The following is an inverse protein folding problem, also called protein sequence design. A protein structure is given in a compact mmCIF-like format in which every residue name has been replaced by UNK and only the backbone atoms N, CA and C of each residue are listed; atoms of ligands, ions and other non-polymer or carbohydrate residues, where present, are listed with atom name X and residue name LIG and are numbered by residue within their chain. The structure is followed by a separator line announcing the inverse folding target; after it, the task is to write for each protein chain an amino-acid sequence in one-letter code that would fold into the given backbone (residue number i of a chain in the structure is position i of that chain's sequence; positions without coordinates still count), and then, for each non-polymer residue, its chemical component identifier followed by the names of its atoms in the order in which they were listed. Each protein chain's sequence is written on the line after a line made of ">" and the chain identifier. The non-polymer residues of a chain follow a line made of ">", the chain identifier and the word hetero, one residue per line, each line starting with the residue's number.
data_IF_841441473865
#
_entry.id   IF_841441473865
#
_cell.length_a   1.000
_cell.length_b   1.000
_cell.length_c   1.000
_cell.angle_alpha   90.00
_cell.angle_beta   90.00
_cell.angle_gamma   90.00
#
_symmetry.space_group_name_H-M   'P 1'
#
loop_
_entity.id
_entity.type
_entity.pdbx_description
1 polymer ?
#
# COMPACT_ATOMS: atom_id res chain seq x y z
N UNK A 1 7.60 -5.05 30.23
CA UNK A 1 8.21 -5.99 28.31
C UNK A 1 7.34 -5.47 27.63
N UNK A 2 8.33 -5.60 26.76
CA UNK A 2 7.67 -5.03 25.34
C UNK A 2 7.07 -6.25 24.68
N UNK A 3 5.77 -6.19 24.32
CA UNK A 3 5.32 -7.12 23.38
C UNK A 3 5.94 -7.33 21.70
N UNK A 4 6.86 -8.21 21.69
CA UNK A 4 6.76 -7.48 20.33
C UNK A 4 5.75 -8.00 19.31
N UNK A 5 5.06 -6.93 18.13
CA UNK A 5 3.79 -7.39 17.45
C UNK A 5 3.74 -8.83 16.70
N UNK A 6 3.26 -9.35 16.35
CA UNK A 6 2.69 -10.45 15.87
C UNK A 6 3.35 -10.39 14.52
N UNK A 7 3.00 -10.92 13.66
CA UNK A 7 3.52 -10.49 11.60
C UNK A 7 2.28 -10.21 11.56
N UNK A 8 1.32 -10.58 11.96
CA UNK A 8 -0.06 -10.20 11.23
C UNK A 8 -0.76 -8.48 11.64
N UNK A 9 -0.07 -7.99 12.94
CA UNK A 9 -0.04 -6.80 13.16
C UNK A 9 1.22 -5.88 12.44
N UNK A 10 2.14 -6.24 11.75
CA UNK A 10 3.07 -5.14 10.95
C UNK A 10 2.28 -5.17 10.36
N UNK A 11 2.55 -3.76 9.72
CA UNK A 11 1.56 -3.17 8.64
C UNK A 11 2.71 -3.21 7.21
N UNK A 12 3.39 -3.48 7.43
CA UNK A 12 4.86 -3.67 6.37
C UNK A 12 4.91 -5.50 6.09
N UNK A 13 4.29 -6.07 6.89
CA UNK A 13 4.67 -7.75 7.10
C UNK A 13 4.14 -8.05 5.35
N UNK A 14 4.55 -8.41 4.49
CA UNK A 14 4.08 -9.10 3.11
C UNK A 14 3.49 -10.26 3.49
N UNK A 15 2.23 -10.37 3.77
CA UNK A 15 1.38 -11.49 4.46
C UNK A 15 0.45 -11.74 3.38
N UNK A 16 -0.26 -10.86 2.89
CA UNK A 16 -1.77 -11.13 1.74
C UNK A 16 -0.82 -11.62 -0.01
N UNK A 17 -1.61 -12.60 -0.54
CA UNK A 17 -1.56 -12.86 -2.20
C UNK A 17 -2.10 -12.38 -2.79
N UNK A 18 -1.96 -12.10 -3.71
CA UNK A 18 -2.83 -11.94 -5.05
C UNK A 18 -4.36 -11.79 -5.29
N UNK A 19 -4.87 -13.05 -4.64
CA UNK A 19 -5.96 -13.88 -4.63
C UNK A 19 -6.96 -12.98 -3.80
N UNK A 20 -6.12 -12.97 -2.36
CA UNK A 20 -6.18 -12.51 -1.29
C UNK A 20 -6.81 -10.83 -1.32
N UNK A 21 -6.02 -10.35 -2.11
CA UNK A 21 -6.22 -8.95 -1.63
C UNK A 21 -7.40 -9.02 -2.61
N UNK A 22 -7.44 -9.16 -3.94
CA UNK A 22 -8.30 -9.35 -5.09
C UNK A 22 -9.92 -10.00 -4.23
N UNK A 23 -9.86 -10.28 -3.35
CA UNK A 23 -10.89 -11.33 -2.85
C UNK A 23 -11.25 -10.00 -1.77
N UNK A 24 -10.69 -10.02 -0.87
CA UNK A 24 -10.83 -8.60 0.36
C UNK A 24 -11.32 -6.88 -0.21
N UNK A 25 -11.09 -7.14 -1.37
CA UNK A 25 -11.12 -5.68 -2.33
C UNK A 25 -12.16 -5.58 -3.27
N UNK A 26 -12.64 -6.85 -3.99
CA UNK A 26 -13.79 -7.31 -4.68
C UNK A 26 -13.27 -6.04 -5.77
N UNK A 27 -12.16 -6.61 -6.15
CA UNK A 27 -11.47 -6.26 -7.52
C UNK A 27 -10.67 -7.34 -8.45
N UNK A 28 -10.24 -7.02 -9.72
CA UNK A 28 -9.99 -7.94 -10.59
C UNK A 28 -8.23 -8.59 -10.20
N UNK A 29 -7.93 -9.28 -10.25
CA UNK A 29 -6.46 -9.64 -10.25
C UNK A 29 -5.49 -9.16 -11.01
N UNK A 30 -6.21 -8.96 -12.16
CA UNK A 30 -5.61 -8.21 -13.38
C UNK A 30 -4.91 -6.52 -13.22
N UNK A 31 -6.26 -5.87 -12.14
CA UNK A 31 -6.18 -4.83 -11.35
C UNK A 31 -4.71 -4.57 -11.02
N UNK A 32 -4.85 -5.59 -9.71
CA UNK A 32 -3.60 -5.30 -9.19
C UNK A 32 -2.33 -5.85 -10.26
N UNK A 33 -2.30 -6.45 -11.10
CA UNK A 33 -0.90 -6.52 -11.71
C UNK A 33 -0.53 -5.47 -12.71
N UNK A 34 -1.99 -4.46 -13.34
CA UNK A 34 -1.79 -3.44 -13.68
C UNK A 34 -1.09 -2.54 -12.73
N UNK A 35 -1.59 -2.27 -11.72
CA UNK A 35 -0.96 -1.52 -10.29
C UNK A 35 0.43 -1.43 -10.08
N UNK A 36 0.85 -2.61 -9.80
CA UNK A 36 2.34 -2.57 -10.22
C UNK A 36 3.17 -2.89 -11.60
N UNK A 37 2.32 -3.38 -12.85
CA UNK A 37 3.15 -2.52 -14.30
C UNK A 37 3.10 -0.92 -14.59
N UNK A 38 2.24 -0.37 -13.83
CA UNK A 38 1.94 1.12 -13.75
C UNK A 38 3.16 1.55 -13.05
N UNK A 39 3.89 1.02 -11.72
CA UNK A 39 4.22 1.46 -10.70
C UNK A 39 3.44 1.82 -9.44
N UNK A 40 2.04 1.92 -9.90
CA UNK A 40 1.29 2.46 -8.41
C UNK A 40 1.43 2.10 -6.90
N UNK A 41 1.32 0.36 -7.02
CA UNK A 41 1.59 -0.13 -6.21
C UNK A 41 2.36 -1.35 -6.25
N UNK A 42 3.74 -1.70 -6.29
CA UNK A 42 4.37 -2.51 -6.07
C UNK A 42 4.98 -3.39 -4.95
N UNK A 43 4.30 -5.10 -4.76
CA UNK A 43 4.12 -5.55 -3.55
C UNK A 43 5.65 -6.20 -4.15
N UNK A 44 6.32 -6.67 -2.72
CA UNK A 44 7.44 -7.51 -2.71
C UNK A 44 7.14 -8.77 -3.10
N UNK A 45 8.01 -9.61 -3.83
CA UNK A 45 8.05 -10.87 -4.30
C UNK A 45 8.29 -12.14 -2.89
N UNK A 46 7.62 -13.35 -3.21
CA UNK A 46 7.82 -14.37 -2.50
C UNK A 46 8.83 -15.02 -3.13
N UNK A 47 9.77 -16.02 -2.55
CA UNK A 47 10.60 -16.95 -3.36
C UNK A 47 10.70 -17.26 -4.29
N UNK A 48 9.06 -17.66 -4.49
CA UNK A 48 8.64 -18.35 -5.74
C UNK A 48 8.26 -17.54 -6.83
N UNK A 49 8.22 -16.02 -6.36
CA UNK A 49 8.21 -14.87 -7.22
C UNK A 49 6.63 -13.98 -7.46
N UNK A 50 6.02 -14.87 -6.31
CA UNK A 50 4.95 -14.71 -6.24
C UNK A 50 4.38 -13.18 -5.28
N UNK A 51 3.70 -12.41 -5.78
CA UNK A 51 3.38 -11.06 -5.26
C UNK A 51 3.04 -11.49 -3.76
N UNK A 52 3.53 -10.55 -2.75
CA UNK A 52 2.83 -10.47 -1.19
C UNK A 52 3.03 -8.78 -0.98
N UNK A 53 1.48 -8.80 -0.27
CA UNK A 53 0.83 -7.52 -0.23
C UNK A 53 1.46 -7.50 0.97
N UNK A 54 1.57 -6.02 1.59
CA UNK A 54 1.22 -5.52 3.59
C UNK A 54 0.15 -5.39 3.21
N UNK A 55 -0.48 -5.02 4.53
CA UNK A 55 -1.31 -4.61 4.80
C UNK A 55 -1.07 -2.89 4.25
N UNK A 56 -0.16 -2.37 4.59
CA UNK A 56 -0.80 -0.67 4.14
C UNK A 56 -0.62 -0.68 2.83
N UNK A 57 -0.46 -1.91 1.74
CA UNK A 57 -0.53 -1.73 0.27
C UNK A 57 -1.88 -2.42 0.16
N UNK A 58 -2.66 -2.87 1.20
CA UNK A 58 -4.10 -3.43 1.08
C UNK A 58 -4.74 -1.68 1.07
N UNK A 59 -4.65 -1.06 2.22
CA UNK A 59 -4.89 0.26 2.22
C UNK A 59 -5.12 0.88 1.50
N UNK A 60 -3.35 1.18 0.49
CA UNK A 60 -4.15 1.64 -0.47
C UNK A 60 -4.41 1.56 -1.70
N UNK A 61 -4.18 -0.08 -1.80
CA UNK A 61 -5.03 -0.35 -3.24
C UNK A 61 -6.42 0.09 -2.90
N UNK A 62 -7.13 -0.21 -1.86
CA UNK A 62 -8.38 0.46 -1.41
C UNK A 62 -9.01 2.13 -1.58
N UNK A 63 -7.80 2.51 -1.08
CA UNK A 63 -7.96 4.10 -1.50
C UNK A 63 -7.63 4.01 -3.04
N UNK A 64 -6.83 3.81 -3.53
CA UNK A 64 -7.08 3.77 -5.74
C UNK A 64 -8.52 2.94 -6.02
N UNK A 65 -9.09 2.18 -5.87
CA UNK A 65 -10.33 1.84 -5.73
C UNK A 65 -11.04 3.07 -5.62
N UNK A 66 -11.02 3.94 -4.61
CA UNK A 66 -11.59 5.10 -4.54
C UNK A 66 -11.46 6.05 -5.42
N UNK A 67 -10.26 6.30 -5.41
CA UNK A 67 -9.48 7.66 -6.34
C UNK A 67 -10.66 7.26 -7.90
N UNK A 68 -9.93 5.94 -8.53
CA UNK A 68 -10.12 5.67 -9.80
C UNK A 68 -11.83 5.74 -9.86
N UNK A 69 -12.92 5.65 -8.78
CA UNK A 69 -14.18 5.64 -8.94
C UNK A 69 -14.74 7.02 -8.92
N UNK A 70 -13.55 8.34 -8.57
CA UNK A 70 -13.94 9.36 -8.95
C UNK A 70 -12.94 9.91 -10.39
N UNK A 71 -13.04 9.37 -10.81
CA UNK A 71 -12.51 9.24 -12.14
C UNK A 71 -11.12 10.06 -12.39
N UNK A 72 -10.38 9.61 -11.24
CA UNK A 72 -9.16 10.35 -11.33
C UNK A 72 -7.93 8.65 -12.56
N UNK A 73 -6.75 9.19 -12.92
CA UNK A 73 -5.68 8.23 -13.63
C UNK A 73 -5.09 8.09 -12.62
N UNK A 74 -4.45 6.93 -12.87
CA UNK A 74 -3.16 5.81 -12.50
C UNK A 74 -2.30 6.94 -12.06
N UNK A 75 -1.52 7.56 -13.51
CA UNK A 75 -0.70 8.50 -12.91
C UNK A 75 -1.19 9.44 -12.12
N UNK A 76 -2.19 10.25 -12.21
CA UNK A 76 -2.46 11.36 -11.22
C UNK A 76 -2.23 10.14 -9.98
N UNK A 77 -3.04 9.34 -9.76
CA UNK A 77 -3.29 8.13 -8.01
C UNK A 77 -1.91 7.98 -7.62
N UNK A 78 -0.84 7.66 -8.57
CA UNK A 78 0.54 7.83 -8.15
C UNK A 78 1.06 8.62 -7.57
N UNK A 79 1.30 9.71 -8.35
CA UNK A 79 1.92 11.26 -7.85
C UNK A 79 0.74 11.13 -6.51
N UNK A 80 -0.07 11.46 -6.34
CA UNK A 80 -1.15 11.60 -4.96
C UNK A 80 -0.45 10.68 -3.98
N UNK A 81 -0.16 9.40 -4.16
CA UNK A 81 0.45 8.44 -2.63
C UNK A 81 1.91 9.18 -2.19
N UNK A 82 2.35 9.38 -3.57
CA UNK A 82 3.73 10.12 -3.21
C UNK A 82 4.01 11.20 -2.42
N UNK A 83 2.95 12.42 -2.66
CA UNK A 83 3.01 13.41 -2.10
C UNK A 83 2.31 13.31 -0.64
N UNK A 84 1.59 12.48 -0.16
CA UNK A 84 1.16 12.10 0.87
C UNK A 84 2.01 11.77 1.41
N UNK A 85 2.51 10.20 1.15
CA UNK A 85 3.82 9.98 1.61
C UNK A 85 5.10 10.63 2.23
N UNK A 86 5.27 11.70 1.37
CA UNK A 86 6.06 13.19 1.59
C UNK A 86 5.77 14.19 2.87
N UNK A 87 4.23 14.59 2.59
CA UNK A 87 3.33 14.81 3.76
C UNK A 87 3.89 14.42 5.03
N UNK A 88 3.26 13.05 5.43
CA UNK A 88 3.48 12.18 6.46
C UNK A 88 5.11 12.33 6.83
N UNK A 89 5.83 12.19 6.26
CA UNK A 89 7.34 12.02 6.33
C UNK A 89 7.53 13.99 7.37
N UNK A 90 7.03 14.68 6.55
CA UNK A 90 7.62 15.92 6.87
C UNK A 90 7.06 16.42 8.54
N UNK A 91 5.55 15.61 8.30
CA UNK A 91 4.99 15.91 9.95
C UNK A 91 5.42 15.22 11.13
N UNK A 92 5.79 14.07 10.82
CA UNK A 92 7.03 13.65 11.23
C UNK A 92 8.24 13.68 11.92
N UNK A 93 8.77 14.87 10.85
CA UNK A 93 10.19 15.37 11.37
C UNK A 93 9.49 16.73 11.68
N UNK A 94 8.33 17.39 11.92
CA UNK A 94 8.37 18.36 12.54
C UNK A 94 7.67 18.02 14.00
N UNK A 95 7.07 16.70 13.88
CA UNK A 95 6.94 16.62 14.98
C UNK A 95 7.96 16.04 16.51
N UNK A 96 9.09 15.82 15.50
CA UNK A 96 10.36 15.08 16.50
C UNK A 96 11.20 16.41 16.89
N UNK A 97 10.81 17.52 15.81
CA UNK A 97 11.60 18.65 16.21
C UNK A 97 11.01 19.82 17.66
N UNK A 98 9.59 19.36 17.55
CA UNK A 98 8.92 20.33 18.54
C UNK A 98 9.17 19.61 19.71
N UNK A 99 9.43 18.22 19.89
CA UNK A 99 9.74 17.46 21.28
C UNK A 99 11.03 17.80 21.81
N UNK A 100 11.75 18.57 20.97
CA UNK A 100 12.98 19.04 21.69
C UNK A 100 13.37 19.98 22.75
#
# INVERSE_FOLDING_TARGET
>A
MVMQPLPFDDDHAPLYTVGQVAGMLKVQPAFLRRLDAEEVVQPARSDGGQRRYTRQEVRDVERIVTLTGEGMTLAGIRRILLLEAQVLDLQSQVAAFKRR
#
